data_IF_284853300716
#
_entry.id   IF_284853300716
#
_cell.length_a   1.000
_cell.length_b   1.000
_cell.length_c   1.000
_cell.angle_alpha   90.00
_cell.angle_beta   90.00
_cell.angle_gamma   90.00
#
_symmetry.space_group_name_H-M   'P 1'
#
loop_
_entity.id
_entity.type
_entity.pdbx_description
1 polymer ?
#
# COMPACT_ATOMS: atom_id res chain seq x y z
N UNK A 1 -9.00 23.39 0.33
CA UNK A 1 -8.20 24.06 1.97
C UNK A 1 -8.73 25.14 2.70
N UNK A 2 -9.07 24.55 3.82
CA UNK A 2 -9.94 25.02 5.15
C UNK A 2 -8.76 25.26 6.18
N UNK A 3 -8.75 26.73 6.42
CA UNK A 3 -7.82 26.85 7.41
C UNK A 3 -7.96 26.43 8.64
N UNK A 4 -7.83 25.59 9.17
CA UNK A 4 -8.40 24.78 10.65
C UNK A 4 -7.94 25.92 11.47
N UNK A 5 -8.18 26.95 12.14
CA UNK A 5 -8.26 27.92 13.48
C UNK A 5 -7.74 27.01 14.26
N UNK A 6 -6.29 26.87 14.92
CA UNK A 6 -5.65 25.96 16.62
C UNK A 6 -6.20 26.89 17.42
N UNK A 7 -7.33 25.86 17.93
CA UNK A 7 -7.81 26.51 19.40
C UNK A 7 -6.55 26.36 20.44
N UNK A 8 -6.42 27.06 20.98
CA UNK A 8 -5.80 27.38 22.40
C UNK A 8 -6.86 26.77 23.35
N UNK A 9 -6.49 25.92 23.91
CA UNK A 9 -6.91 25.45 25.29
C UNK A 9 -5.86 25.83 26.28
N UNK A 10 -6.93 25.76 27.63
CA UNK A 10 -6.02 25.38 28.79
C UNK A 10 -5.75 24.37 29.95
N UNK A 11 -5.02 23.45 29.73
CA UNK A 11 -5.26 22.00 29.86
C UNK A 11 -4.38 21.87 31.25
N UNK A 12 -4.44 20.96 32.41
CA UNK A 12 -3.59 21.03 33.85
C UNK A 12 -2.03 20.19 33.21
N UNK A 13 -1.08 21.41 33.81
CA UNK A 13 0.12 20.53 33.02
C UNK A 13 0.40 18.97 34.01
N UNK A 14 -0.10 18.91 34.65
CA UNK A 14 -0.37 17.24 35.36
C UNK A 14 -0.62 15.97 34.12
N UNK A 15 -1.72 16.44 33.12
CA UNK A 15 -2.04 15.78 32.05
C UNK A 15 -1.17 15.49 30.72
N UNK A 16 -0.26 16.51 30.89
CA UNK A 16 0.73 16.73 29.70
C UNK A 16 2.22 15.52 30.46
N UNK A 17 2.17 14.77 29.70
CA UNK A 17 3.36 14.03 29.73
C UNK A 17 4.26 14.13 28.84
N UNK A 18 5.92 14.38 29.22
CA UNK A 18 7.11 14.21 28.26
C UNK A 18 7.15 13.78 27.05
N UNK A 19 7.77 13.73 26.08
CA UNK A 19 7.92 12.75 25.01
C UNK A 19 9.23 11.79 25.36
N UNK A 20 9.70 10.65 25.84
CA UNK A 20 10.95 9.93 26.16
C UNK A 20 11.90 10.12 25.20
N UNK A 21 11.41 9.94 24.00
CA UNK A 21 12.29 10.28 22.61
C UNK A 21 12.75 11.30 21.98
N UNK A 22 12.88 12.38 23.31
CA UNK A 22 13.38 13.57 22.23
C UNK A 22 14.56 14.51 22.63
N UNK A 23 15.67 14.00 21.32
CA UNK A 23 16.96 13.84 21.88
C UNK A 23 17.85 14.64 22.19
N UNK A 24 17.64 15.75 22.97
CA UNK A 24 18.24 16.80 23.36
C UNK A 24 18.32 16.81 24.60
N UNK A 25 19.69 16.37 25.05
CA UNK A 25 20.52 15.99 26.88
C UNK A 25 21.02 16.91 27.52
N UNK A 26 21.09 18.53 26.50
CA UNK A 26 21.96 18.85 27.75
C UNK A 26 20.68 20.36 27.36
N UNK A 27 20.04 20.84 28.54
CA UNK A 27 19.56 22.16 28.52
C UNK A 27 20.92 23.18 28.93
N UNK A 28 20.47 23.85 28.61
CA UNK A 28 21.82 25.15 29.32
C UNK A 28 20.52 25.68 30.12
N UNK A 29 21.06 26.05 31.60
CA UNK A 29 21.00 26.22 32.64
C UNK A 29 20.45 27.61 32.82
N UNK A 30 21.33 28.28 32.35
CA UNK A 30 21.03 30.10 31.80
C UNK A 30 19.64 30.27 30.98
N UNK A 31 19.73 29.97 30.27
CA UNK A 31 18.05 30.10 29.02
C UNK A 31 17.19 29.80 29.61
N UNK A 32 17.13 28.88 30.74
CA UNK A 32 15.88 27.95 31.00
C UNK A 32 15.51 29.48 32.27
N UNK A 33 16.30 29.82 32.99
CA UNK A 33 16.39 31.10 34.28
C UNK A 33 15.07 32.23 33.08
N UNK A 34 16.14 32.80 32.20
CA UNK A 34 15.69 33.47 31.37
C UNK A 34 14.33 33.56 31.17
N UNK A 35 13.64 32.27 30.34
CA UNK A 35 12.51 31.44 29.90
C UNK A 35 11.55 31.81 31.26
N UNK A 36 11.97 31.66 32.24
CA UNK A 36 11.35 31.46 33.57
C UNK A 36 10.67 32.92 34.01
N UNK A 37 11.75 33.59 33.93
CA UNK A 37 11.38 35.47 34.32
C UNK A 37 10.57 35.92 33.11
N UNK A 38 11.02 35.54 31.86
CA UNK A 38 9.80 36.11 30.74
C UNK A 38 8.52 35.37 31.43
N UNK A 39 8.04 34.19 30.95
CA UNK A 39 6.81 33.63 31.66
C UNK A 39 6.24 33.99 32.96
N UNK A 40 7.27 34.18 33.65
CA UNK A 40 6.72 35.36 34.92
C UNK A 40 6.19 36.31 34.92
N UNK A 41 6.29 37.45 33.87
CA UNK A 41 6.27 38.32 33.37
C UNK A 41 5.12 38.59 32.96
N UNK A 42 5.09 37.79 31.75
CA UNK A 42 4.44 38.50 30.38
C UNK A 42 3.16 36.72 30.17
N UNK A 43 3.37 35.95 31.21
CA UNK A 43 2.54 34.41 30.81
C UNK A 43 3.54 33.58 29.52
N UNK A 44 3.00 32.81 29.30
CA UNK A 44 3.48 31.98 28.02
C UNK A 44 2.89 32.58 26.72
N UNK A 45 3.52 33.08 25.99
CA UNK A 45 2.92 33.87 24.58
C UNK A 45 2.96 33.00 23.74
N UNK A 46 3.60 31.63 23.67
CA UNK A 46 3.73 30.60 22.62
C UNK A 46 3.06 29.38 23.37
N UNK A 47 2.09 29.00 23.16
CA UNK A 47 1.18 27.81 23.61
C UNK A 47 1.72 26.71 23.56
N UNK A 48 2.09 25.78 24.28
CA UNK A 48 2.92 24.47 24.23
C UNK A 48 2.22 23.55 22.96
N UNK A 49 2.51 22.49 22.12
CA UNK A 49 2.01 21.61 21.72
C UNK A 49 2.09 20.63 21.73
N UNK A 50 0.87 19.52 21.76
CA UNK A 50 0.56 18.43 22.50
C UNK A 50 -0.32 17.65 21.59
N UNK A 51 -0.34 16.23 21.56
CA UNK A 51 -1.50 15.24 20.74
C UNK A 51 -1.94 14.41 22.19
N UNK A 52 -3.35 14.38 22.25
CA UNK A 52 -4.35 14.03 22.86
C UNK A 52 -4.00 12.38 22.78
N UNK A 53 -3.64 11.63 23.90
CA UNK A 53 -3.40 9.82 24.38
C UNK A 53 -3.89 9.26 24.49
N UNK A 54 -5.45 9.68 24.93
CA UNK A 54 -6.16 9.38 25.49
C UNK A 54 -7.20 9.33 26.85
N UNK A 55 -7.93 9.31 27.84
CA UNK A 55 -8.61 9.29 28.45
C UNK A 55 -8.58 10.83 29.14
N UNK A 56 -7.89 12.42 28.62
CA UNK A 56 -7.88 13.33 29.44
C UNK A 56 -6.57 13.55 29.52
N UNK A 57 -5.69 12.80 29.14
CA UNK A 57 -4.34 12.55 28.80
C UNK A 57 -3.29 13.45 27.69
N UNK A 58 -2.80 13.66 27.46
CA UNK A 58 -1.72 14.92 26.59
C UNK A 58 -0.43 14.06 26.76
N UNK A 59 0.21 14.12 25.56
CA UNK A 59 1.54 14.06 24.89
C UNK A 59 2.23 14.85 24.42
N UNK A 60 3.25 15.78 25.18
CA UNK A 60 4.01 16.32 24.63
C UNK A 60 4.95 16.54 23.51
N UNK A 61 4.63 17.42 22.37
CA UNK A 61 5.23 17.35 21.07
C UNK A 61 6.55 17.87 21.06
N UNK A 62 5.66 19.31 21.36
CA UNK A 62 7.27 20.42 21.12
C UNK A 62 6.73 21.47 22.81
N UNK A 63 7.77 22.32 22.48
CA UNK A 63 7.31 23.45 23.96
C UNK A 63 8.13 22.76 25.52
N UNK A 64 9.15 22.12 25.27
CA UNK A 64 9.36 20.96 26.28
C UNK A 64 9.82 22.02 27.19
N UNK A 65 11.09 22.82 27.29
CA UNK A 65 11.57 24.46 28.04
C UNK A 65 9.88 24.94 28.86
N UNK A 66 9.74 25.25 27.71
CA UNK A 66 8.56 26.15 28.57
C UNK A 66 7.50 25.64 29.75
N UNK A 67 7.34 23.79 29.07
CA UNK A 67 6.24 23.08 30.17
C UNK A 67 6.77 22.98 31.25
N UNK A 68 8.69 22.91 31.16
CA UNK A 68 9.39 22.59 32.39
C UNK A 68 9.77 23.92 33.47
N UNK A 69 9.96 25.14 32.53
CA UNK A 69 9.27 26.22 33.53
C UNK A 69 8.55 26.57 34.13
N UNK A 70 7.28 26.30 32.99
CA UNK A 70 5.42 26.51 33.85
C UNK A 70 5.63 25.35 35.33
N UNK A 71 6.33 24.17 35.04
CA UNK A 71 6.61 23.45 36.01
C UNK A 71 7.28 23.62 37.43
N UNK A 72 8.58 24.65 37.08
CA UNK A 72 8.99 25.20 38.29
C UNK A 72 8.89 26.13 38.74
N UNK A 73 7.36 26.90 37.35
CA UNK A 73 6.77 28.28 38.22
C UNK A 73 5.95 27.38 39.06
N UNK A 74 4.92 26.11 39.05
CA UNK A 74 3.98 25.82 39.87
C UNK A 74 2.37 26.13 39.24
N UNK A 75 2.66 26.35 37.66
CA UNK A 75 1.73 26.92 37.14
C UNK A 75 0.60 25.39 37.06
N UNK A 76 -1.29 25.67 37.34
CA UNK A 76 -1.80 25.18 37.62
C UNK A 76 -2.30 23.98 36.17
N UNK A 77 -2.36 25.44 35.08
CA UNK A 77 -3.13 25.61 33.80
C UNK A 77 -2.12 26.18 32.85
N UNK A 78 -1.61 25.32 31.64
CA UNK A 78 -0.82 26.50 30.45
C UNK A 78 -1.67 26.22 29.08
N UNK A 79 -1.13 27.10 28.81
CA UNK A 79 -1.94 27.01 27.15
C UNK A 79 -1.28 25.92 25.96
N UNK A 80 -1.98 25.47 25.53
CA UNK A 80 -1.83 24.39 24.52
C UNK A 80 -2.52 24.38 23.45
N UNK A 81 -1.99 24.10 22.27
CA UNK A 81 -2.78 23.89 21.16
C UNK A 81 -2.22 22.02 21.10
N UNK A 82 -3.85 21.59 20.96
CA UNK A 82 -3.83 19.98 20.89
C UNK A 82 -3.91 19.71 19.18
N UNK A 83 -2.67 19.33 19.01
CA UNK A 83 -2.74 18.84 17.29
C UNK A 83 -3.63 16.94 17.47
N UNK A 84 -4.40 16.76 16.06
CA UNK A 84 -4.63 15.69 16.65
C UNK A 84 -4.14 14.80 15.39
N UNK A 85 -3.26 13.48 16.21
CA UNK A 85 -2.61 12.36 15.43
C UNK A 85 -3.24 12.23 13.92
N UNK A 86 -4.65 12.20 13.76
CA UNK A 86 -5.12 11.74 12.50
C UNK A 86 -4.55 12.46 11.71
N UNK A 87 -4.00 13.99 11.64
CA UNK A 87 -3.38 14.64 10.28
C UNK A 87 -1.63 14.03 10.35
N UNK A 88 -1.19 13.16 10.84
CA UNK A 88 0.29 12.55 11.09
C UNK A 88 -0.21 11.13 10.67
N UNK A 89 -1.17 10.24 10.66
CA UNK A 89 -1.53 9.22 9.91
C UNK A 89 -1.75 9.35 8.52
N UNK A 90 -2.78 10.24 8.44
CA UNK A 90 -3.14 11.04 6.88
C UNK A 90 -1.58 11.40 6.20
N UNK A 91 -0.70 11.96 6.73
CA UNK A 91 0.49 12.30 6.19
C UNK A 91 1.09 11.03 5.97
N UNK A 92 1.42 10.29 6.62
CA UNK A 92 2.36 9.09 6.32
C UNK A 92 1.56 8.21 5.26
N UNK A 93 -0.16 7.90 5.39
CA UNK A 93 -1.13 7.47 4.62
C UNK A 93 -0.52 8.43 3.24
N UNK A 94 -0.62 9.41 3.06
CA UNK A 94 0.08 10.02 1.60
C UNK A 94 1.17 9.90 1.38
N UNK A 95 1.93 9.83 2.11
CA UNK A 95 3.57 9.64 1.71
C UNK A 95 3.47 8.34 0.85
N UNK A 96 2.70 7.55 1.70
CA UNK A 96 3.19 5.91 1.20
C UNK A 96 2.73 5.39 -0.05
N UNK A 97 1.47 6.07 0.17
CA UNK A 97 0.46 6.34 -1.74
C UNK A 97 1.39 7.19 -3.03
N UNK A 98 2.11 8.01 -2.70
CA UNK A 98 2.83 8.98 -3.07
C UNK A 98 4.28 8.23 -3.41
N UNK A 99 4.37 7.33 -2.61
CA UNK A 99 6.25 6.61 -2.70
C UNK A 99 5.93 5.20 -3.62
N UNK A 100 4.47 4.55 -3.63
CA UNK A 100 4.22 3.57 -4.35
C UNK A 100 3.64 3.89 -5.53
N UNK A 101 3.58 5.56 -5.78
CA UNK A 101 3.22 5.88 -7.45
C UNK A 101 4.67 5.94 -8.02
N UNK A 102 5.36 5.84 -7.69
CA UNK A 102 7.04 5.79 -8.37
C UNK A 102 7.36 4.61 -8.79
N UNK A 103 7.79 4.62 -10.02
CA UNK A 103 7.60 3.72 -11.55
C UNK A 103 8.83 2.65 -10.71
N UNK A 104 9.29 2.90 -9.94
CA UNK A 104 11.17 1.89 -9.73
C UNK A 104 10.86 0.60 -8.37
N UNK A 105 9.45 0.64 -8.04
CA UNK A 105 9.36 -0.19 -6.96
C UNK A 105 8.86 -1.71 -7.49
N UNK A 106 9.35 -2.63 -7.39
CA UNK A 106 9.19 -4.23 -7.57
C UNK A 106 7.91 -4.43 -7.27
N UNK A 107 7.40 -5.53 -7.49
CA UNK A 107 6.09 -6.06 -7.69
C UNK A 107 5.63 -6.41 -6.02
N UNK A 108 7.25 -7.13 -5.07
CA UNK A 108 7.16 -7.77 -3.97
C UNK A 108 6.80 -6.44 -3.17
N UNK A 109 7.51 -5.26 -3.16
CA UNK A 109 7.63 -3.96 -2.47
C UNK A 109 6.14 -3.23 -2.95
N UNK A 110 5.71 -3.22 -3.94
CA UNK A 110 3.87 -2.70 -3.90
C UNK A 110 3.48 -3.67 -3.38
N UNK A 111 3.28 -4.89 -3.06
CA UNK A 111 2.61 -5.99 -2.54
C UNK A 111 2.28 -5.46 -0.41
N UNK A 112 3.81 -5.42 0.13
CA UNK A 112 3.89 -5.15 0.61
C UNK A 112 3.21 -3.61 1.39
N UNK A 113 3.34 -2.75 0.24
CA UNK A 113 3.22 -1.39 0.70
C UNK A 113 1.42 -1.24 0.66
N UNK A 114 1.07 -2.13 -0.12
CA UNK A 114 -0.80 -2.68 -0.18
C UNK A 114 -1.40 -2.88 0.60
N UNK A 115 -0.55 -4.22 1.03
CA UNK A 115 -0.66 -4.66 2.46
C UNK A 115 -1.03 -4.01 4.04
N UNK A 116 0.53 -3.07 3.93
CA UNK A 116 0.66 -2.05 5.27
C UNK A 116 -0.77 -1.16 5.13
N UNK A 117 -1.15 -0.65 3.73
CA UNK A 117 -2.68 0.31 3.84
C UNK A 117 -3.46 -0.19 4.08
N UNK A 118 -3.80 -1.45 4.05
CA UNK A 118 -4.71 -2.23 4.57
C UNK A 118 -5.25 -2.66 5.95
N UNK A 119 -3.83 -2.82 6.73
CA UNK A 119 -3.63 -3.33 7.97
C UNK A 119 -3.17 -2.43 9.25
N UNK A 120 -2.78 -1.34 8.29
CA UNK A 120 -2.34 -0.33 9.36
C UNK A 120 -3.34 0.85 9.24
N UNK A 121 -4.03 1.07 8.18
CA UNK A 121 -4.95 2.00 7.71
C UNK A 121 -6.40 1.97 7.60
N UNK A 122 -6.29 0.52 7.82
CA UNK A 122 -7.43 -0.36 7.35
C UNK A 122 -8.39 -0.10 6.46
N UNK A 123 -8.32 0.82 4.98
CA UNK A 123 -8.23 0.66 3.72
C UNK A 123 -8.76 -0.55 2.97
N UNK A 124 -10.17 -0.96 2.20
CA UNK A 124 -10.32 -2.00 1.52
C UNK A 124 -9.89 -1.59 0.34
N UNK A 125 -9.26 -3.19 0.16
CA UNK A 125 -8.51 -3.27 -1.24
C UNK A 125 -9.12 -2.41 -2.79
N UNK A 126 -10.79 -2.31 -2.43
CA UNK A 126 -11.01 -1.14 -3.44
C UNK A 126 -10.60 0.40 -3.26
N UNK A 127 -10.69 0.57 -2.13
CA UNK A 127 -10.20 2.13 -1.71
C UNK A 127 -9.01 2.18 -2.03
N UNK A 128 -7.81 1.56 -1.70
CA UNK A 128 -6.19 1.34 -2.32
C UNK A 128 -6.39 1.04 -3.81
N UNK A 129 -7.39 0.57 -4.37
CA UNK A 129 -7.44 0.43 -5.70
C UNK A 129 -7.47 2.14 -6.83
N UNK A 130 -9.40 2.32 -6.23
CA UNK A 130 -9.43 3.84 -6.47
C UNK A 130 -7.88 4.83 -6.35
N UNK A 131 -7.47 4.48 -5.06
CA UNK A 131 -6.52 6.06 -4.86
C UNK A 131 -5.21 5.83 -5.60
N UNK A 132 -5.01 4.62 -6.24
CA UNK A 132 -4.04 4.26 -7.20
C UNK A 132 -4.12 4.28 -8.53
N UNK A 133 -5.29 4.28 -8.79
CA UNK A 133 -5.86 3.98 -10.32
C UNK A 133 -5.97 2.63 -11.16
N UNK A 134 -5.88 1.64 -9.81
CA UNK A 134 -5.94 0.14 -9.95
C UNK A 134 -7.29 -0.63 -9.77
N UNK A 135 -7.39 -1.31 -10.74
CA UNK A 135 -8.96 -2.29 -9.80
C UNK A 135 -8.93 -3.36 -8.78
N UNK A 136 -9.62 -3.02 -7.60
CA UNK A 136 -9.56 -3.84 -6.57
C UNK A 136 -9.01 -5.71 -7.10
N UNK A 137 -8.93 -5.84 -7.90
CA UNK A 137 -8.71 -7.60 -8.69
C UNK A 137 -7.36 -7.32 -8.68
N UNK A 138 -6.42 -6.10 -9.01
CA UNK A 138 -5.38 -6.02 -8.79
C UNK A 138 -4.56 -6.19 -7.61
N UNK A 139 -5.35 -4.60 -6.98
CA UNK A 139 -4.51 -5.02 -5.56
C UNK A 139 -4.76 -5.96 -4.71
N UNK A 140 -6.08 -6.85 -4.64
CA UNK A 140 -6.06 -8.10 -4.21
C UNK A 140 -4.71 -9.36 -4.74
N UNK A 141 -4.63 -9.49 -5.80
CA UNK A 141 -3.78 -10.46 -6.69
C UNK A 141 -2.53 -9.91 -5.78
N UNK A 142 -2.19 -9.01 -5.83
CA UNK A 142 -0.46 -8.78 -5.62
C UNK A 142 -0.28 -8.73 -4.29
N UNK A 143 -1.18 -8.54 -3.16
CA UNK A 143 -1.17 -8.48 -1.79
C UNK A 143 -0.82 -9.93 -1.76
N UNK A 144 -1.94 -10.82 -2.42
CA UNK A 144 -1.47 -12.09 -2.10
C UNK A 144 -0.43 -12.89 -2.31
N UNK A 145 0.94 -12.38 -3.59
CA UNK A 145 2.04 -12.81 -3.86
C UNK A 145 2.79 -13.18 -2.93
N UNK A 146 2.61 -12.38 -1.50
CA UNK A 146 3.23 -12.75 -0.42
C UNK A 146 3.26 -13.60 0.34
N UNK A 147 2.26 -14.32 -0.07
CA UNK A 147 1.45 -15.80 1.08
C UNK A 147 2.54 -16.91 0.10
N UNK A 148 3.07 -16.42 -1.03
CA UNK A 148 4.72 -17.68 -1.72
C UNK A 148 5.46 -17.67 -0.82
N UNK A 149 6.38 -19.03 -1.35
CA UNK A 149 7.28 -19.45 -0.56
C UNK A 149 8.43 -18.82 -1.09
N UNK A 150 9.43 -18.62 -0.05
CA UNK A 150 10.68 -17.52 -0.30
C UNK A 150 11.03 -17.69 -1.54
N UNK A 151 11.59 -18.95 -1.98
CA UNK A 151 12.04 -18.92 -3.35
C UNK A 151 11.33 -18.92 -4.20
N UNK A 152 10.33 -18.82 -4.63
CA UNK A 152 9.13 -18.45 -5.89
C UNK A 152 9.36 -16.38 -5.82
N UNK A 153 9.43 -16.43 -4.29
CA UNK A 153 9.38 -14.59 -4.59
C UNK A 153 11.13 -14.15 -4.78
N UNK A 154 11.92 -15.08 -4.45
CA UNK A 154 13.37 -14.68 -5.22
C UNK A 154 13.26 -14.79 -6.33
N UNK A 155 12.81 -15.85 -6.99
CA UNK A 155 12.49 -16.05 -8.56
C UNK A 155 11.69 -15.02 -9.00
N UNK A 156 10.61 -14.20 -8.31
CA UNK A 156 10.07 -13.49 -9.29
C UNK A 156 10.93 -12.40 -9.21
N UNK A 157 11.73 -11.64 -7.54
CA UNK A 157 12.82 -10.59 -7.44
C UNK A 157 13.69 -10.53 -8.73
N UNK A 158 14.28 -11.81 -9.22
CA UNK A 158 15.17 -11.79 -10.24
C UNK A 158 14.73 -11.65 -11.55
N UNK A 159 13.60 -11.91 -11.43
CA UNK A 159 12.85 -11.79 -13.29
C UNK A 159 12.65 -12.74 -13.63
N UNK A 160 12.87 -13.80 -12.86
CA UNK A 160 13.06 -15.09 -13.38
C UNK A 160 11.28 -16.47 -13.89
N UNK A 161 10.66 -15.46 -13.06
CA UNK A 161 9.19 -15.11 -13.40
C UNK A 161 8.76 -14.66 -13.27
N UNK A 162 7.31 -14.25 -13.77
CA UNK A 162 6.32 -12.95 -14.30
C UNK A 162 5.68 -13.56 -12.96
N UNK A 163 4.99 -12.24 -12.53
CA UNK A 163 3.44 -11.81 -11.68
C UNK A 163 2.41 -12.99 -12.19
N UNK A 164 2.28 -13.11 -13.47
CA UNK A 164 1.48 -14.04 -13.79
C UNK A 164 2.06 -15.60 -13.18
N UNK A 165 2.95 -15.74 -13.81
CA UNK A 165 3.06 -17.60 -13.14
C UNK A 165 3.20 -17.61 -11.86
N UNK A 166 3.43 -16.72 -10.78
CA UNK A 166 3.02 -16.44 -9.26
C UNK A 166 1.56 -16.32 -8.86
N UNK A 167 0.55 -15.58 -10.27
CA UNK A 167 -0.81 -15.96 -9.66
C UNK A 167 -1.30 -17.45 -9.99
N UNK A 168 -0.49 -18.06 -10.82
CA UNK A 168 -0.66 -19.75 -11.56
C UNK A 168 -0.19 -20.40 -10.04
N UNK A 169 0.62 -20.19 -9.50
CA UNK A 169 1.40 -21.19 -8.51
C UNK A 169 0.57 -20.60 -7.17
N UNK A 170 -0.07 -19.80 -7.04
CA UNK A 170 -1.09 -19.39 -6.43
C UNK A 170 -2.80 -19.95 -6.30
N UNK A 171 -2.96 -20.88 -7.13
CA UNK A 171 -3.93 -21.77 -7.56
C UNK A 171 -3.69 -22.58 -6.80
N UNK A 172 -2.41 -23.06 -6.17
CA UNK A 172 -2.52 -24.36 -5.66
C UNK A 172 -2.16 -24.25 -4.06
N UNK A 173 -2.81 -25.27 -3.27
CA UNK A 173 -3.15 -25.21 -1.65
C UNK A 173 -2.36 -25.23 -1.20
N UNK A 174 -1.74 -26.45 -0.97
CA UNK A 174 -0.23 -26.77 -0.38
C UNK A 174 0.59 -26.03 -1.04
N UNK A 175 1.99 -25.65 0.01
CA UNK A 175 2.85 -24.66 -0.16
C UNK A 175 4.23 -25.86 -1.28
N UNK A 176 4.57 -27.46 -1.18
CA UNK A 176 4.59 -28.86 -1.97
C UNK A 176 4.11 -28.45 -3.24
N UNK A 177 3.42 -28.69 -3.59
CA UNK A 177 2.31 -28.88 -4.53
C UNK A 177 2.86 -27.03 -5.69
N UNK A 178 2.88 -25.52 -4.77
CA UNK A 178 3.22 -24.63 -5.38
C UNK A 178 4.97 -24.47 -6.06
N UNK A 179 5.89 -25.84 -5.50
CA UNK A 179 6.93 -25.91 -5.62
C UNK A 179 7.26 -26.35 -6.44
N UNK A 180 6.50 -27.76 -6.35
CA UNK A 180 6.43 -28.83 -7.19
C UNK A 180 6.20 -28.22 -9.01
N UNK A 181 4.99 -27.38 -9.08
CA UNK A 181 4.71 -26.44 -10.12
C UNK A 181 5.97 -25.52 -10.68
N UNK A 182 6.62 -24.18 -10.02
CA UNK A 182 7.43 -24.15 -9.59
C UNK A 182 8.78 -24.47 -10.48
N UNK A 183 9.40 -25.42 -9.94
CA UNK A 183 10.19 -26.32 -10.74
C UNK A 183 10.18 -26.71 -12.51
N UNK A 184 9.25 -27.05 -12.54
CA UNK A 184 8.06 -27.34 -13.12
C UNK A 184 8.22 -26.54 -14.72
N UNK A 185 7.95 -25.55 -14.34
CA UNK A 185 7.80 -24.12 -14.68
C UNK A 185 9.27 -23.30 -15.19
N UNK A 186 10.13 -23.27 -13.74
CA UNK A 186 11.58 -23.01 -14.34
C UNK A 186 12.48 -23.97 -15.10
N UNK A 187 12.19 -24.95 -14.69
CA UNK A 187 13.31 -25.57 -15.52
C UNK A 187 12.55 -26.65 -17.29
N UNK A 188 11.34 -26.47 -17.30
CA UNK A 188 11.20 -26.40 -18.91
C UNK A 188 11.26 -25.16 -19.68
N UNK A 189 11.17 -23.87 -19.14
CA UNK A 189 11.12 -22.59 -19.72
C UNK A 189 9.81 -22.09 -20.60
N UNK A 190 9.05 -22.80 -19.69
CA UNK A 190 7.28 -22.76 -20.00
C UNK A 190 7.32 -20.88 -20.22
N UNK A 191 7.00 -21.08 -21.33
CA UNK A 191 6.37 -19.79 -21.79
C UNK A 191 4.63 -19.52 -21.31
N UNK A 192 4.31 -17.87 -19.78
CA UNK A 192 2.97 -18.09 -19.27
C UNK A 192 1.99 -18.63 -19.78
N UNK A 193 1.90 -18.53 -21.24
CA UNK A 193 0.52 -18.98 -22.04
C UNK A 193 0.69 -21.03 -21.91
N UNK A 194 1.40 -21.39 -21.63
CA UNK A 194 1.96 -23.35 -21.43
C UNK A 194 1.23 -23.32 -20.59
N UNK A 195 1.96 -22.58 -19.13
CA UNK A 195 1.92 -22.55 -17.90
C UNK A 195 0.53 -22.76 -17.28
N UNK A 196 -0.60 -22.54 -18.33
CA UNK A 196 -2.20 -22.66 -18.15
C UNK A 196 -2.96 -23.50 -18.87
N UNK A 197 -1.88 -23.80 -19.67
CA UNK A 197 -3.02 -25.40 -20.38
C UNK A 197 -2.34 -26.63 -19.84
N UNK A 198 -1.07 -26.14 -19.11
CA UNK A 198 -0.85 -27.15 -17.70
C UNK A 198 -1.67 -27.43 -16.39
N UNK A 199 -1.97 -26.47 -16.30
CA UNK A 199 -3.09 -26.08 -15.20
C UNK A 199 -4.45 -26.96 -15.31
N UNK A 200 -5.43 -26.09 -16.51
CA UNK A 200 -6.33 -26.88 -17.19
C UNK A 200 -6.29 -28.48 -17.34
N UNK A 201 -4.95 -29.14 -17.84
CA UNK A 201 -4.79 -30.58 -18.42
C UNK A 201 -5.17 -31.36 -16.65
N UNK A 202 -3.92 -30.80 -16.05
CA UNK A 202 -3.94 -31.62 -14.32
C UNK A 202 -5.28 -31.19 -13.47
N UNK A 203 -5.84 -30.22 -13.97
CA UNK A 203 -7.58 -29.92 -13.16
C UNK A 203 -8.51 -31.11 -14.25
N UNK A 204 -8.48 -31.48 -15.63
CA UNK A 204 -9.21 -32.02 -16.28
C UNK A 204 -9.00 -33.42 -15.51
N UNK A 205 -7.56 -34.23 -15.43
CA UNK A 205 -7.18 -35.35 -15.10
C UNK A 205 -7.60 -35.30 -13.97
N UNK A 206 -7.56 -34.26 -12.73
CA UNK A 206 -7.76 -34.75 -11.60
C UNK A 206 -9.64 -34.81 -11.53
N UNK A 207 -10.47 -33.57 -12.53
CA UNK A 207 -11.70 -33.94 -12.02
C UNK A 207 -12.07 -35.20 -12.70
N UNK A 208 -11.04 -36.17 -13.97
CA UNK A 208 -11.61 -37.09 -14.38
C UNK A 208 -11.84 -38.50 -13.37
N UNK A 209 -10.11 -38.54 -12.52
CA UNK A 209 -9.94 -38.89 -11.56
C UNK A 209 -10.05 -39.22 -10.05
N UNK A 210 -10.73 -37.91 -9.37
CA UNK A 210 -10.76 -37.59 -8.39
C UNK A 210 -12.60 -37.15 -8.28
N UNK A 211 -12.86 -37.40 -6.92
CA UNK A 211 -14.27 -36.48 -6.39
C UNK A 211 -14.29 -35.21 -6.57
N UNK A 212 -14.99 -34.66 -6.57
CA UNK A 212 -15.06 -32.69 -6.47
C UNK A 212 -14.63 -32.07 -5.43
N UNK A 213 -14.87 -32.99 -4.09
CA UNK A 213 -14.29 -32.29 -2.84
C UNK A 213 -12.78 -32.55 -2.42
N UNK A 214 -11.75 -34.02 -3.39
CA UNK A 214 -10.59 -34.12 -3.65
C UNK A 214 -9.79 -32.64 -4.55
N UNK A 215 -10.38 -32.30 -5.42
CA UNK A 215 -9.76 -31.06 -6.37
C UNK A 215 -9.95 -30.04 -5.37
N UNK A 216 -10.76 -29.91 -4.66
CA UNK A 216 -10.71 -28.24 -3.95
C UNK A 216 -10.33 -28.84 -2.88
N UNK A 217 -9.37 -29.75 -2.58
CA UNK A 217 -8.31 -29.84 -1.43
C UNK A 217 -7.32 -28.99 -1.98
N UNK A 218 -6.67 -29.59 -3.49
CA UNK A 218 -5.72 -29.17 -4.21
C UNK A 218 -5.52 -27.40 -4.58
N UNK A 219 -6.74 -27.28 -4.79
CA UNK A 219 -6.94 -25.84 -5.89
C UNK A 219 -7.75 -24.98 -5.29
N UNK A 220 -7.17 -23.93 -4.73
CA UNK A 220 -8.09 -22.50 -4.35
C UNK A 220 -8.99 -22.08 -4.96
N UNK A 221 -8.93 -22.05 -6.18
CA UNK A 221 -9.57 -20.97 -7.37
C UNK A 221 -10.51 -21.42 -8.45
N UNK A 222 -11.53 -20.98 -8.92
CA UNK A 222 -11.77 -21.52 -9.90
C UNK A 222 -10.94 -20.80 -11.60
N UNK A 223 -10.23 -21.96 -11.78
CA UNK A 223 -9.14 -21.86 -13.36
C UNK A 223 -9.77 -20.94 -14.45
N UNK A 224 -10.73 -20.89 -14.49
CA UNK A 224 -11.96 -20.19 -15.66
C UNK A 224 -11.65 -18.89 -15.48
N UNK A 225 -11.09 -18.27 -13.81
CA UNK A 225 -11.68 -17.07 -13.60
C UNK A 225 -10.42 -16.34 -13.52
N UNK A 226 -9.17 -17.25 -13.13
CA UNK A 226 -7.79 -16.96 -12.92
C UNK A 226 -7.21 -17.01 -14.54
N UNK A 227 -7.88 -17.87 -15.35
CA UNK A 227 -7.35 -17.50 -17.00
C UNK A 227 -8.05 -16.62 -17.52
N UNK A 228 -9.38 -16.71 -17.46
CA UNK A 228 -9.80 -14.91 -18.07
C UNK A 228 -9.25 -13.63 -17.48
N UNK A 229 -8.48 -13.51 -16.47
CA UNK A 229 -7.73 -12.14 -15.79
C UNK A 229 -6.18 -12.60 -16.67
N UNK A 230 -5.92 -13.78 -16.99
CA UNK A 230 -4.66 -13.90 -17.62
C UNK A 230 -4.64 -13.80 -19.06
N UNK A 231 -5.79 -14.11 -20.16
CA UNK A 231 -6.02 -14.17 -21.49
C UNK A 231 -6.49 -12.80 -21.86
N UNK A 232 -6.56 -11.78 -21.21
CA UNK A 232 -7.02 -10.06 -21.31
C UNK A 232 -5.64 -9.87 -21.16
N UNK A 233 -4.82 -9.85 -20.22
CA UNK A 233 -3.46 -9.64 -20.43
C UNK A 233 -2.27 -9.99 -21.01
N UNK A 234 -2.60 -10.82 -21.55
CA UNK A 234 -1.28 -10.83 -22.87
C UNK A 234 -1.81 -10.33 -23.92
N UNK A 235 -3.52 -10.48 -24.04
CA UNK A 235 -4.02 -9.27 -25.04
C UNK A 235 -3.73 -8.10 -24.96
N UNK A 236 -3.89 -7.32 -23.71
CA UNK A 236 -3.32 -5.87 -23.92
C UNK A 236 -1.74 -5.99 -24.08
N UNK A 237 -0.71 -6.46 -23.27
CA UNK A 237 0.69 -6.44 -23.86
C UNK A 237 0.65 -6.63 -24.86
N UNK A 238 0.21 -7.33 -25.93
CA UNK A 238 0.50 -7.26 -27.54
C UNK A 238 -0.15 -6.30 -28.15
N UNK A 239 -1.05 -5.81 -27.68
CA UNK A 239 -2.21 -4.63 -27.90
C UNK A 239 -1.32 -3.30 -27.79
N UNK A 240 -0.31 -3.09 -26.50
CA UNK A 240 0.68 -2.36 -26.09
C UNK A 240 1.81 -2.49 -26.96
N UNK A 241 2.45 -3.39 -27.33
CA UNK A 241 3.66 -3.97 -28.53
C UNK A 241 2.80 -3.23 -29.76
N UNK A 242 1.79 -3.31 -30.14
CA UNK A 242 1.64 -3.02 -31.12
C UNK A 242 1.25 -1.79 -31.58
N UNK A 243 0.55 -0.96 -30.78
CA UNK A 243 0.30 0.13 -30.79
C UNK A 243 1.34 1.22 -30.11
N UNK A 244 1.80 0.84 -29.36
CA UNK A 244 3.22 1.69 -28.82
C UNK A 244 2.42 2.59 -27.92
N UNK A 245 1.50 2.40 -27.39
CA UNK A 245 0.53 3.28 -25.96
C UNK A 245 -0.41 1.77 -25.05
N UNK A 246 -1.16 3.03 -24.54
CA UNK A 246 -1.55 1.86 -23.12
C UNK A 246 -2.87 1.76 -23.21
N UNK A 247 -2.79 0.38 -23.17
CA UNK A 247 -4.35 -0.66 -23.54
C UNK A 247 -4.79 -1.10 -22.46
N UNK A 248 -6.06 -1.24 -22.66
CA UNK A 248 -6.74 -1.92 -21.19
C UNK A 248 -8.24 -2.38 -21.74
N UNK A 249 -8.08 -3.70 -21.26
CA UNK A 249 -9.10 -4.86 -22.08
C UNK A 249 -10.23 -5.35 -21.00
N UNK A 250 -11.60 -4.62 -21.06
CA UNK A 250 -12.36 -4.76 -19.86
C UNK A 250 -13.54 -5.56 -20.43
N UNK A 251 -13.49 -6.77 -20.29
CA UNK A 251 -14.52 -7.62 -21.02
C UNK A 251 -15.96 -8.29 -20.02
N UNK A 252 -16.84 -8.38 -20.07
CA UNK A 252 -18.14 -9.41 -19.67
C UNK A 252 -18.85 -10.03 -19.92
N UNK A 253 -18.80 -11.47 -20.55
CA UNK A 253 -19.37 -12.59 -20.97
C UNK A 253 -18.27 -12.41 -22.39
N UNK A 254 -19.27 -12.29 -23.33
CA UNK A 254 -18.78 -12.65 -24.79
C UNK A 254 -18.69 -10.94 -24.97
N UNK A 255 -19.10 -9.69 -25.03
CA UNK A 255 -19.13 -8.49 -25.18
C UNK A 255 -18.17 -7.28 -24.04
N UNK A 256 -17.16 -6.84 -24.71
CA UNK A 256 -15.80 -5.86 -23.70
C UNK A 256 -15.93 -4.83 -24.55
N UNK A 257 -14.96 -3.73 -23.62
CA UNK A 257 -14.46 -2.59 -24.08
C UNK A 257 -13.07 -2.73 -24.06
N UNK A 258 -12.36 -2.32 -25.32
CA UNK A 258 -11.08 -1.78 -25.09
C UNK A 258 -10.67 -0.43 -25.47
N UNK A 259 -9.92 0.08 -24.14
CA UNK A 259 -9.71 1.56 -24.18
C UNK A 259 -8.22 1.84 -24.47
N UNK A 260 -7.90 2.91 -25.78
CA UNK A 260 -6.85 2.86 -25.88
C UNK A 260 -6.67 4.58 -25.51
N UNK A 261 -5.47 4.75 -24.67
CA UNK A 261 -5.13 5.98 -24.56
C UNK A 261 -4.50 6.64 -25.30
N UNK A 262 -4.21 7.73 -25.50
CA UNK A 262 -3.68 8.90 -26.88
C UNK A 262 -3.23 9.89 -25.95
N UNK A 263 -1.74 10.53 -26.01
CA UNK A 263 -0.86 11.60 -25.32
C UNK A 263 -0.75 12.78 -26.33
N UNK A 264 -0.94 12.93 -27.81
CA UNK A 264 -1.06 13.58 -28.57
C UNK A 264 -2.33 13.43 -30.22
N UNK A 265 -2.51 14.39 -30.78
CA UNK A 265 -3.42 14.00 -32.00
C UNK A 265 -2.53 12.94 -32.95
N UNK A 266 -0.85 13.15 -33.09
CA UNK A 266 -0.27 12.62 -34.05
C UNK A 266 -0.18 11.28 -33.67
N UNK A 267 -0.47 10.82 -32.00
CA UNK A 267 -0.88 9.70 -31.85
C UNK A 267 -1.56 8.65 -32.35
N UNK A 268 -2.97 9.79 -31.69
CA UNK A 268 -4.37 9.45 -32.27
C UNK A 268 -4.04 8.94 -33.73
N UNK A 269 -3.69 9.52 -35.07
CA UNK A 269 -3.27 9.34 -36.30
C UNK A 269 -2.87 8.27 -36.47
N UNK A 270 -1.11 7.53 -36.14
CA UNK A 270 -0.57 6.78 -35.86
C UNK A 270 -1.35 5.53 -35.43
N UNK A 271 -2.00 5.33 -34.43
CA UNK A 271 -3.15 4.54 -33.84
C UNK A 271 -4.64 4.18 -34.94
N UNK A 272 -4.79 5.71 -35.12
CA UNK A 272 -6.16 4.78 -36.63
C UNK A 272 -5.76 4.59 -37.39
N UNK A 273 -4.06 4.61 -38.21
CA UNK A 273 -3.52 4.39 -39.15
C UNK A 273 -3.31 2.48 -38.67
N UNK A 274 -2.66 2.49 -37.73
CA UNK A 274 -2.74 0.73 -37.56
C UNK A 274 -3.88 -0.16 -37.43
N UNK A 275 -5.15 0.96 -36.63
CA UNK A 275 -6.56 -0.21 -36.55
C UNK A 275 -6.84 -0.20 -38.22
N UNK A 276 -6.87 0.25 -38.91
CA UNK A 276 -8.18 1.03 -40.27
C UNK A 276 -7.10 0.24 -41.46
N UNK A 277 -5.60 -0.12 -41.16
CA UNK A 277 -4.85 -0.77 -42.20
C UNK A 277 -4.74 -2.25 -42.08
#
# INVERSE_FOLDING_TARGET
MSKTREKILQISQSLIQSNPFQPRKKFDQQELEELKESIRKHGIIQPIVVTEIGEGHYQLIAGERRLKASQLLGLEKVPVIVRDEVKEDQKLELSLIENIQRKDLSVLEKAIAYKKLHEEWGLSHQEIGERLGKSRPVVSNTIRLLALPEEIKSALAEGRISETHCRLILSYKAEEDQLKFFYKITESGVPSRFALKEIQEEREEARYHLEPNKISNIFTTPVTKTIKDFDLREKEENLMEALGTKVEINKSGQSGKITIEFYSEEELKNIIEKICS
#
